data_IF_711390179106
#
_entry.id   IF_711390179106
#
_cell.length_a   1.000
_cell.length_b   1.000
_cell.length_c   1.000
_cell.angle_alpha   90.00
_cell.angle_beta   90.00
_cell.angle_gamma   90.00
#
_symmetry.space_group_name_H-M   'P 1'
#
loop_
_entity.id
_entity.type
_entity.pdbx_description
1 polymer ?
#
# COMPACT_ATOMS: atom_id res chain seq x y z
N UNK A 1 -3.69 -9.83 20.46
CA UNK A 1 -3.23 -9.76 19.11
C UNK A 1 -3.39 -8.02 18.60
N UNK A 2 -4.11 -7.12 18.84
CA UNK A 2 -4.08 -5.62 18.84
C UNK A 2 -3.10 -5.02 19.37
N UNK A 3 -2.53 -5.30 20.40
CA UNK A 3 -1.37 -5.22 21.50
C UNK A 3 -0.05 -5.31 20.56
N UNK A 4 -0.15 -6.77 20.19
CA UNK A 4 0.89 -7.21 19.36
C UNK A 4 1.53 -5.98 17.45
N UNK A 5 0.09 -5.57 17.45
CA UNK A 5 -0.15 -5.19 16.32
C UNK A 5 0.48 -3.71 16.48
N UNK A 6 0.29 -3.04 17.43
CA UNK A 6 0.45 -1.47 17.58
C UNK A 6 1.87 -1.77 18.52
N UNK A 7 2.07 -2.57 18.95
CA UNK A 7 4.04 -2.17 19.47
C UNK A 7 5.20 -3.04 18.89
N UNK A 8 4.52 -3.74 17.65
CA UNK A 8 5.67 -4.35 16.95
C UNK A 8 5.55 -3.32 15.45
N UNK A 9 4.20 -2.46 15.50
CA UNK A 9 3.65 -1.84 14.21
C UNK A 9 4.51 -0.29 14.62
N UNK A 10 4.66 0.31 15.70
CA UNK A 10 4.72 1.66 16.17
C UNK A 10 6.30 2.15 15.78
N UNK A 11 6.94 1.68 15.87
CA UNK A 11 8.35 1.64 15.36
C UNK A 11 8.41 2.03 13.74
N UNK A 12 7.84 1.64 13.03
CA UNK A 12 7.61 2.05 11.05
C UNK A 12 7.07 3.84 11.52
N UNK A 13 6.62 4.25 12.44
CA UNK A 13 6.17 5.95 12.25
C UNK A 13 7.36 6.56 12.95
N UNK A 14 8.38 5.75 13.04
CA UNK A 14 9.75 6.95 13.47
C UNK A 14 10.65 6.42 12.43
N UNK A 15 11.40 6.85 12.21
CA UNK A 15 12.97 7.31 11.17
C UNK A 15 13.98 7.92 11.86
N UNK A 16 15.10 7.09 11.99
CA UNK A 16 16.27 7.80 12.28
C UNK A 16 16.95 8.49 11.03
N UNK A 17 17.34 10.04 11.32
CA UNK A 17 17.61 10.39 10.48
C UNK A 17 19.04 11.03 10.60
N UNK A 18 20.30 11.20 9.69
CA UNK A 18 21.35 11.87 10.06
C UNK A 18 21.89 13.17 9.31
N UNK A 19 22.09 13.91 9.89
CA UNK A 19 22.10 15.39 9.37
C UNK A 19 23.94 15.59 9.04
N UNK A 20 24.04 15.97 7.68
CA UNK A 20 25.22 16.08 7.21
C UNK A 20 25.21 17.71 6.61
N UNK A 21 26.44 18.21 6.33
CA UNK A 21 26.64 19.08 5.70
C UNK A 21 27.63 18.53 4.63
N UNK A 22 27.38 19.01 3.02
CA UNK A 22 27.69 18.10 2.05
C UNK A 22 27.92 19.21 0.71
N UNK A 23 29.50 19.16 0.71
CA UNK A 23 30.13 19.97 0.04
C UNK A 23 29.86 19.26 -1.96
N UNK A 24 29.48 20.28 -2.08
CA UNK A 24 28.79 19.18 -3.45
C UNK A 24 30.01 20.15 -4.89
N UNK A 25 30.88 19.39 -4.63
CA UNK A 25 32.49 19.51 -5.66
C UNK A 25 31.65 19.92 -7.02
N UNK A 26 32.29 20.69 -7.42
CA UNK A 26 32.36 21.20 -9.36
C UNK A 26 33.09 20.50 -10.03
N UNK A 27 34.36 20.30 -9.33
CA UNK A 27 34.95 19.52 -10.40
C UNK A 27 34.92 18.02 -10.24
N UNK A 28 33.74 17.28 -9.51
CA UNK A 28 33.45 15.72 -9.61
C UNK A 28 31.66 15.45 -10.33
N UNK A 29 31.07 17.12 -10.12
CA UNK A 29 29.65 16.94 -10.59
C UNK A 29 29.36 17.60 -11.91
N UNK A 30 30.10 18.50 -11.88
CA UNK A 30 30.41 19.70 -13.70
C UNK A 30 31.86 19.86 -13.70
N UNK A 31 32.03 18.71 -14.28
CA UNK A 31 34.16 18.67 -15.10
C UNK A 31 33.76 19.56 -15.92
N UNK A 32 32.73 19.88 -16.72
CA UNK A 32 33.07 21.31 -18.06
C UNK A 32 32.76 22.76 -17.25
N UNK A 33 32.15 22.80 -16.10
CA UNK A 33 32.16 24.25 -15.53
C UNK A 33 30.49 24.82 -15.70
N UNK A 34 29.88 24.23 -17.07
CA UNK A 34 28.88 24.57 -17.53
C UNK A 34 27.50 25.41 -17.41
N UNK A 35 27.50 24.45 -15.69
CA UNK A 35 26.20 23.81 -15.28
C UNK A 35 24.88 23.75 -16.30
N UNK A 36 25.01 22.83 -17.35
CA UNK A 36 24.36 22.33 -18.76
C UNK A 36 24.00 21.06 -17.41
N UNK A 37 22.61 20.91 -17.51
CA UNK A 37 21.97 19.75 -17.35
C UNK A 37 22.00 18.64 -17.35
N UNK A 38 21.90 18.61 -19.45
CA UNK A 38 21.94 17.04 -19.60
C UNK A 38 24.20 16.85 -19.61
N UNK A 39 24.89 17.65 -19.44
CA UNK A 39 25.87 16.99 -18.78
C UNK A 39 25.98 16.63 -17.65
N UNK A 40 25.42 17.20 -16.47
CA UNK A 40 25.10 16.83 -15.00
C UNK A 40 24.71 15.81 -15.15
N UNK A 41 23.40 15.07 -16.01
CA UNK A 41 22.48 14.09 -15.40
C UNK A 41 23.59 13.27 -15.64
N UNK A 42 24.71 12.70 -16.66
CA UNK A 42 25.27 11.82 -17.07
C UNK A 42 26.51 10.87 -15.79
N UNK A 43 26.42 11.82 -14.48
CA UNK A 43 26.63 11.42 -13.89
C UNK A 43 26.23 10.50 -12.68
N UNK A 44 25.82 9.47 -12.77
CA UNK A 44 25.30 8.31 -12.22
C UNK A 44 25.45 8.72 -10.77
N UNK A 45 24.08 8.27 -10.27
CA UNK A 45 24.31 8.49 -8.86
C UNK A 45 25.34 7.51 -7.79
N UNK A 46 25.76 6.41 -8.14
CA UNK A 46 27.33 5.72 -7.62
C UNK A 46 28.06 7.22 -7.68
N UNK A 47 28.45 8.14 -8.37
CA UNK A 47 29.34 9.42 -8.71
C UNK A 47 28.84 10.04 -7.45
N UNK A 48 27.89 10.24 -6.80
CA UNK A 48 27.64 11.39 -5.52
C UNK A 48 28.20 10.14 -4.38
N UNK A 49 28.56 9.13 -3.79
CA UNK A 49 28.73 8.39 -2.98
C UNK A 49 30.45 8.99 -2.74
N UNK A 50 30.94 9.40 -3.09
CA UNK A 50 32.78 10.24 -2.80
C UNK A 50 32.20 11.55 -1.78
N UNK A 51 31.05 12.37 -2.18
CA UNK A 51 30.90 13.63 -1.76
C UNK A 51 30.31 12.85 -0.24
N UNK A 52 29.39 11.86 0.14
CA UNK A 52 28.55 11.24 1.47
C UNK A 52 30.02 10.59 2.22
N UNK A 53 31.16 9.86 1.43
CA UNK A 53 32.21 9.65 2.39
C UNK A 53 33.17 10.83 2.60
N UNK A 54 33.03 11.76 1.51
CA UNK A 54 34.58 12.97 2.63
C UNK A 54 33.02 14.03 3.43
N UNK A 55 31.62 14.22 3.52
CA UNK A 55 31.28 14.99 4.22
C UNK A 55 31.16 14.14 5.92
N UNK A 56 31.11 13.05 5.65
CA UNK A 56 31.00 11.83 7.09
C UNK A 56 32.56 12.18 7.54
N UNK A 57 33.23 11.92 6.20
CA UNK A 57 34.80 12.12 7.20
C UNK A 57 35.01 13.15 7.93
N UNK A 58 34.76 15.10 7.34
CA UNK A 58 34.87 15.82 8.10
C UNK A 58 33.93 15.96 8.81
N UNK A 59 33.07 15.53 8.90
CA UNK A 59 31.86 15.54 10.45
C UNK A 59 32.57 14.68 11.68
N UNK A 60 33.29 14.04 11.50
CA UNK A 60 34.30 12.96 12.23
C UNK A 60 35.12 13.66 12.71
N UNK A 61 35.96 14.18 11.89
CA UNK A 61 37.36 14.92 11.91
C UNK A 61 36.72 16.19 12.83
N UNK A 62 35.62 17.12 12.29
CA UNK A 62 35.47 18.30 13.38
C UNK A 62 34.67 17.95 14.41
N UNK A 63 34.02 16.68 14.94
CA UNK A 63 33.52 16.36 16.13
C UNK A 63 35.13 15.58 17.14
N UNK A 64 35.99 15.37 16.27
CA UNK A 64 37.33 14.45 17.16
C UNK A 64 37.18 13.36 17.49
N UNK A 65 36.22 12.64 16.75
CA UNK A 65 35.93 11.18 16.93
C UNK A 65 36.99 9.98 16.62
N UNK A 66 37.66 9.53 17.36
CA UNK A 66 38.58 8.69 17.10
C UNK A 66 37.77 7.22 16.60
N UNK A 67 38.29 6.80 15.19
CA UNK A 67 37.74 5.79 14.80
C UNK A 67 38.85 5.38 14.06
N UNK A 68 38.67 3.91 13.31
CA UNK A 68 39.57 3.05 12.55
C UNK A 68 39.22 3.14 10.84
N UNK A 69 37.56 3.45 11.13
CA UNK A 69 36.30 2.86 10.20
C UNK A 69 37.73 3.85 8.67
N UNK A 70 37.62 3.50 7.72
CA UNK A 70 37.58 3.88 6.29
C UNK A 70 36.67 4.38 5.49
N UNK A 71 36.35 5.79 5.54
CA UNK A 71 35.61 6.78 4.84
C UNK A 71 34.53 5.76 4.18
N UNK A 72 34.66 4.82 3.22
CA UNK A 72 33.89 3.50 2.59
C UNK A 72 32.38 3.16 3.32
N UNK A 73 33.48 2.68 4.30
CA UNK A 73 33.07 1.97 5.20
C UNK A 73 31.73 2.77 6.35
N UNK A 74 32.27 3.89 6.92
CA UNK A 74 31.23 5.30 7.35
C UNK A 74 30.14 5.27 6.48
N UNK A 75 30.26 5.75 5.48
CA UNK A 75 29.10 5.99 4.88
C UNK A 75 28.03 4.82 5.02
N UNK A 76 28.56 3.58 5.13
CA UNK A 76 27.09 2.13 5.51
C UNK A 76 26.33 2.58 6.62
N UNK A 77 26.47 3.49 7.28
CA UNK A 77 25.46 4.55 8.58
C UNK A 77 24.25 4.84 7.77
N UNK A 78 24.79 5.34 6.51
CA UNK A 78 23.53 6.00 5.51
C UNK A 78 22.73 4.65 4.80
N UNK A 79 21.82 5.49 4.56
CA UNK A 79 20.50 4.57 3.58
C UNK A 79 21.35 4.75 2.36
N UNK A 80 20.99 3.60 1.81
CA UNK A 80 21.76 3.16 0.09
C UNK A 80 20.48 4.55 -0.38
N UNK A 81 19.45 5.20 -0.50
CA UNK A 81 19.27 6.21 -0.79
C UNK A 81 19.67 7.83 -0.95
N UNK A 82 20.41 7.76 -0.07
CA UNK A 82 21.25 9.54 0.09
C UNK A 82 21.66 9.58 -1.03
N UNK A 83 22.96 8.61 -1.85
CA UNK A 83 23.14 9.78 -2.70
C UNK A 83 22.21 9.98 -3.78
N UNK A 84 21.07 9.32 -4.10
CA UNK A 84 20.03 9.50 -5.10
C UNK A 84 19.28 10.96 -4.60
N UNK A 85 19.00 10.92 -3.26
CA UNK A 85 18.80 12.23 -2.85
C UNK A 85 19.60 13.57 -2.84
N UNK A 86 21.36 13.28 -2.97
CA UNK A 86 21.82 14.52 -3.33
C UNK A 86 21.89 14.28 -4.89
N UNK A 87 21.77 13.27 -5.80
CA UNK A 87 21.63 13.64 -7.02
C UNK A 87 20.35 14.36 -7.86
N UNK A 88 19.09 14.12 -7.23
CA UNK A 88 17.83 14.49 -7.01
C UNK A 88 18.22 16.06 -6.97
N UNK A 89 18.52 16.46 -5.67
CA UNK A 89 18.74 17.97 -5.48
C UNK A 89 19.56 18.59 -5.97
N UNK A 90 20.57 18.23 -6.97
CA UNK A 90 21.84 18.61 -7.85
C UNK A 90 20.79 18.92 -8.96
N UNK A 91 20.08 18.10 -10.01
CA UNK A 91 19.30 18.39 -10.62
C UNK A 91 18.15 19.31 -10.71
N UNK A 92 17.89 19.62 -9.98
CA UNK A 92 16.92 20.38 -9.73
C UNK A 92 17.61 21.89 -9.32
N UNK A 93 18.59 21.76 -8.55
CA UNK A 93 19.46 23.31 -8.29
C UNK A 93 20.58 23.23 -8.66
N UNK A 94 21.40 23.06 -10.32
CA UNK A 94 22.28 23.40 -10.76
C UNK A 94 23.11 24.28 -10.18
N UNK A 95 22.54 24.99 -10.05
CA UNK A 95 23.60 26.34 -9.71
C UNK A 95 24.00 26.27 -8.00
N UNK A 96 23.48 25.42 -6.85
CA UNK A 96 24.05 25.26 -6.00
C UNK A 96 25.28 24.39 -6.14
N UNK A 97 25.90 24.08 -7.62
CA UNK A 97 27.42 23.07 -7.20
C UNK A 97 28.43 24.04 -6.59
N UNK A 98 28.98 23.74 -5.82
CA UNK A 98 30.54 24.48 -5.16
C UNK A 98 29.67 25.29 -3.64
N UNK A 99 28.38 24.87 -3.61
CA UNK A 99 28.37 25.08 -2.20
C UNK A 99 28.42 23.88 -0.95
N UNK A 100 28.29 24.00 -0.23
CA UNK A 100 28.12 23.31 1.23
C UNK A 100 26.82 23.37 1.52
N UNK A 101 26.22 21.91 1.60
CA UNK A 101 24.34 22.34 1.60
C UNK A 101 24.13 21.63 3.01
N UNK A 102 23.75 21.45 3.92
CA UNK A 102 22.64 20.75 4.98
C UNK A 102 22.10 19.39 4.24
N UNK A 103 22.08 18.13 4.64
CA UNK A 103 21.08 17.36 3.64
C UNK A 103 20.92 16.80 5.37
N UNK A 104 19.56 15.81 5.66
CA UNK A 104 18.88 15.23 6.67
C UNK A 104 19.05 14.06 5.53
N UNK A 105 19.81 12.86 5.80
CA UNK A 105 19.59 11.62 4.84
C UNK A 105 19.09 10.27 6.06
N UNK A 106 18.19 9.40 5.57
CA UNK A 106 17.79 8.12 6.31
C UNK A 106 19.03 7.47 6.72
N UNK A 107 18.66 6.94 7.76
CA UNK A 107 20.10 6.15 8.68
C UNK A 107 19.52 4.70 8.03
N UNK A 108 20.25 3.97 7.38
CA UNK A 108 20.19 2.43 6.91
C UNK A 108 19.62 1.56 7.88
N UNK A 109 19.14 0.77 7.58
CA UNK A 109 18.11 -0.24 7.98
C UNK A 109 18.76 -1.07 9.67
N UNK A 110 19.97 -0.93 9.70
CA UNK A 110 20.74 -1.81 10.86
C UNK A 110 20.73 -0.53 11.87
N UNK A 111 21.18 0.23 11.54
CA UNK A 111 21.54 2.17 12.25
C UNK A 111 20.24 1.99 13.02
N UNK A 112 18.90 2.48 11.98
CA UNK A 112 17.47 3.15 12.55
C UNK A 112 17.18 1.43 13.86
N UNK A 113 17.59 0.29 12.98
CA UNK A 113 17.27 -0.97 14.34
C UNK A 113 17.76 -0.87 15.53
N UNK A 114 19.25 -0.52 15.63
CA UNK A 114 19.99 -0.19 16.52
C UNK A 114 19.67 0.46 18.13
N UNK A 115 19.05 2.00 16.83
CA UNK A 115 18.52 2.64 17.89
C UNK A 115 16.92 2.80 18.42
N UNK A 116 16.15 1.87 17.86
CA UNK A 116 15.04 1.41 18.36
C UNK A 116 15.01 0.29 19.20
N UNK A 117 16.03 -0.51 19.20
CA UNK A 117 16.32 -1.48 19.95
C UNK A 117 15.85 -3.03 19.27
N UNK A 118 15.83 -2.93 17.99
CA UNK A 118 15.88 -4.13 17.12
C UNK A 118 17.10 -5.36 16.92
N UNK A 119 18.21 -4.01 16.85
CA UNK A 119 19.49 -4.67 16.94
C UNK A 119 20.03 -4.34 17.66
N UNK A 120 21.28 -5.59 18.62
CA UNK A 120 21.72 -5.27 19.40
C UNK A 120 23.23 -5.73 19.19
N UNK A 121 24.44 -4.49 19.77
CA UNK A 121 25.55 -5.05 19.76
C UNK A 121 26.02 -6.90 19.74
N UNK A 122 25.48 -7.58 20.65
CA UNK A 122 25.58 -8.93 20.94
C UNK A 122 25.16 -9.17 19.59
N UNK A 123 24.03 -9.36 19.06
CA UNK A 123 23.91 -10.31 17.56
C UNK A 123 24.72 -9.47 16.10
N UNK A 124 25.37 -9.03 16.45
CA UNK A 124 25.87 -8.04 15.15
C UNK A 124 27.25 -8.80 15.07
N UNK A 125 27.91 -9.74 15.55
CA UNK A 125 29.61 -10.17 15.11
C UNK A 125 29.50 -11.04 13.99
N UNK A 126 28.37 -11.80 13.50
CA UNK A 126 28.31 -12.16 11.85
C UNK A 126 27.28 -11.31 11.16
N UNK A 127 26.90 -10.12 11.45
CA UNK A 127 26.29 -9.22 10.50
C UNK A 127 26.94 -9.02 9.28
N UNK A 128 25.99 -8.98 7.98
CA UNK A 128 26.79 -8.28 6.86
C UNK A 128 26.77 -7.16 6.92
N UNK A 129 25.45 -6.43 7.25
CA UNK A 129 25.61 -4.95 6.73
C UNK A 129 25.95 -3.86 7.71
N UNK A 130 26.59 -4.38 8.89
CA UNK A 130 26.67 -3.21 10.23
C UNK A 130 28.17 -3.68 10.92
N UNK A 131 29.17 -3.11 11.42
CA UNK A 131 29.95 -3.48 12.06
C UNK A 131 30.06 -2.85 13.45
N UNK A 132 30.86 -3.39 14.44
CA UNK A 132 30.88 -2.74 15.73
C UNK A 132 31.00 -1.46 15.61
N UNK A 133 32.47 -1.36 15.08
CA UNK A 133 32.66 0.10 15.23
C UNK A 133 31.89 1.31 14.01
N UNK A 134 31.29 0.94 13.36
CA UNK A 134 30.02 1.22 13.41
C UNK A 134 29.01 2.20 14.14
N UNK A 135 28.65 0.91 14.74
CA UNK A 135 27.82 0.98 16.46
C UNK A 135 28.88 2.35 17.11
N UNK A 136 29.72 2.07 16.71
CA UNK A 136 30.62 3.19 17.77
C UNK A 136 30.61 4.30 17.38
N UNK A 137 30.70 4.67 15.79
CA UNK A 137 30.52 5.68 15.44
C UNK A 137 29.15 6.13 15.87
N UNK A 138 28.36 5.50 15.30
CA UNK A 138 26.96 6.03 15.40
C UNK A 138 26.24 6.34 17.16
N UNK A 139 27.53 5.85 18.28
CA UNK A 139 26.71 6.10 19.51
C UNK A 139 27.34 7.57 19.84
N UNK A 140 28.40 7.85 19.26
CA UNK A 140 29.40 9.35 19.08
C UNK A 140 28.35 10.34 18.59
N UNK A 141 27.89 9.97 16.98
CA UNK A 141 27.37 10.80 16.26
C UNK A 141 25.77 11.39 16.73
N UNK A 142 25.00 10.12 18.00
CA UNK A 142 24.27 10.41 18.59
C UNK A 142 23.53 11.54 19.69
N UNK A 143 25.26 10.98 20.36
CA UNK A 143 25.52 12.27 22.16
C UNK A 143 25.99 13.36 21.18
N UNK A 144 26.27 13.78 19.67
CA UNK A 144 26.47 15.26 19.57
C UNK A 144 25.07 15.58 18.85
N UNK A 145 24.53 14.88 18.61
CA UNK A 145 22.97 15.24 18.27
C UNK A 145 22.39 15.17 16.84
N UNK A 146 23.48 14.90 15.76
CA UNK A 146 23.69 14.69 14.37
C UNK A 146 23.15 13.45 14.26
N UNK A 147 22.03 12.85 14.94
CA UNK A 147 20.92 12.02 14.50
C UNK A 147 20.00 12.22 15.36
N UNK A 148 18.97 12.17 14.90
CA UNK A 148 17.74 12.36 15.26
C UNK A 148 16.41 11.29 14.79
N UNK A 149 15.63 10.92 15.99
CA UNK A 149 14.49 10.47 15.33
C UNK A 149 13.49 10.40 15.42
N UNK A 150 12.56 10.66 14.16
CA UNK A 150 10.95 12.16 13.96
C UNK A 150 9.92 10.58 13.08
N UNK A 151 8.79 11.54 13.06
CA UNK A 151 8.01 10.77 12.59
C UNK A 151 8.36 10.45 10.94
N UNK A 152 7.72 9.26 10.31
CA UNK A 152 8.39 9.31 9.44
C UNK A 152 7.03 9.28 8.61
N UNK A 153 6.87 10.34 7.98
CA UNK A 153 5.40 10.89 7.58
C UNK A 153 5.71 9.63 5.67
N UNK A 154 7.55 9.73 5.17
CA UNK A 154 7.59 8.52 4.24
C UNK A 154 7.00 6.99 4.14
N UNK A 155 6.86 6.66 5.35
CA UNK A 155 6.22 5.63 5.80
C UNK A 155 4.72 5.37 5.29
N UNK A 156 3.98 6.16 5.33
CA UNK A 156 2.44 6.79 5.12
C UNK A 156 2.24 7.10 3.79
N UNK A 157 2.80 8.05 2.93
CA UNK A 157 2.34 8.58 1.91
C UNK A 157 3.68 8.41 0.94
N UNK A 158 4.71 7.67 1.26
CA UNK A 158 6.48 7.58 0.37
C UNK A 158 5.52 6.24 -0.48
N UNK A 159 6.17 6.92 -1.64
CA UNK A 159 6.46 5.55 -3.53
C UNK A 159 7.31 4.30 -3.11
N UNK A 160 8.00 4.50 -2.14
CA UNK A 160 9.26 4.17 -1.97
C UNK A 160 9.23 1.88 -1.59
N UNK A 161 8.92 1.17 -2.09
CA UNK A 161 8.71 -0.21 -2.20
C UNK A 161 10.07 -0.68 -2.28
N UNK A 162 10.92 -0.39 -2.23
CA UNK A 162 12.53 -1.21 -2.76
C UNK A 162 12.55 -2.10 -1.70
N UNK A 163 12.93 -3.65 -2.55
CA UNK A 163 13.31 -4.37 -1.56
C UNK A 163 15.02 -4.20 -0.79
N UNK A 164 15.71 -3.44 -1.47
CA UNK A 164 16.74 -3.17 -1.05
C UNK A 164 17.22 -1.83 -0.08
N UNK A 165 16.17 -1.29 0.48
CA UNK A 165 16.20 -0.06 1.31
C UNK A 165 15.04 -0.01 2.33
N UNK A 166 14.78 -1.18 2.99
CA UNK A 166 13.60 -1.22 4.28
C UNK A 166 13.12 0.29 4.81
N UNK A 167 14.40 0.61 5.30
CA UNK A 167 14.02 1.91 5.89
C UNK A 167 13.69 3.45 5.41
N UNK A 168 13.65 3.01 3.98
CA UNK A 168 12.70 4.35 2.97
C UNK A 168 11.68 3.45 2.39
N UNK A 169 10.96 1.99 2.87
CA UNK A 169 9.94 1.38 2.56
C UNK A 169 8.71 2.08 2.66
N UNK A 170 7.59 2.35 1.91
CA UNK A 170 6.44 3.23 2.32
C UNK A 170 4.75 2.74 1.63
N UNK A 171 3.83 2.83 2.30
CA UNK A 171 2.40 2.55 2.11
C UNK A 171 1.80 2.61 0.90
N UNK A 172 2.56 4.27 0.61
CA UNK A 172 1.86 5.14 -0.17
C UNK A 172 0.98 4.71 -1.37
N UNK A 173 1.70 3.85 -2.26
CA UNK A 173 1.75 3.37 -3.50
C UNK A 173 0.60 2.12 -3.85
N UNK A 174 0.76 1.26 -2.66
CA UNK A 174 -0.47 0.61 -2.24
C UNK A 174 -1.68 0.62 -1.57
N UNK A 175 -1.64 1.60 -0.67
CA UNK A 175 -3.05 2.55 -0.22
C UNK A 175 -3.68 2.70 -1.46
N UNK A 176 -3.27 3.73 -2.49
CA UNK A 176 -3.45 4.09 -3.97
C UNK A 176 -4.21 2.56 -4.69
N UNK A 177 -3.38 1.76 -4.99
CA UNK A 177 -3.69 0.29 -5.52
C UNK A 177 -4.76 -0.04 -5.02
N UNK A 178 -4.70 -0.33 -3.33
CA UNK A 178 -5.80 -0.97 -3.07
C UNK A 178 -7.32 0.10 -2.95
N UNK A 179 -6.87 1.64 -2.95
CA UNK A 179 -8.24 2.13 -3.28
C UNK A 179 -8.81 1.91 -4.73
N UNK A 180 -7.95 2.52 -5.63
CA UNK A 180 -8.62 1.79 -7.21
C UNK A 180 -9.10 0.23 -6.88
N UNK A 181 -8.41 -0.50 -6.44
CA UNK A 181 -9.12 -2.05 -6.70
C UNK A 181 -10.55 -1.83 -5.68
N UNK A 182 -10.61 -1.33 -4.54
CA UNK A 182 -12.13 -1.35 -3.86
C UNK A 182 -12.99 -0.35 -4.72
N UNK A 183 -12.68 0.43 -5.64
CA UNK A 183 -13.47 1.36 -6.42
C UNK A 183 -14.51 0.56 -7.75
N UNK A 184 -13.60 -0.38 -8.16
CA UNK A 184 -13.43 -1.59 -8.91
C UNK A 184 -14.60 -2.06 -8.41
N UNK A 185 -14.67 -3.13 -7.28
CA UNK A 185 -15.24 -3.79 -6.56
C UNK A 185 -16.56 -3.42 -6.18
N UNK A 186 -16.76 -2.03 -5.68
CA UNK A 186 -17.93 -1.14 -5.26
C UNK A 186 -18.90 -1.11 -6.65
N UNK A 187 -18.16 -0.66 -8.06
CA UNK A 187 -18.68 0.03 -9.12
C UNK A 187 -19.30 -1.40 -9.94
N UNK A 188 -18.76 -2.54 -10.01
CA UNK A 188 -18.98 -3.53 -10.05
C UNK A 188 -20.03 -4.76 -9.34
N UNK A 189 -19.44 -4.76 -8.58
CA UNK A 189 -20.20 -5.96 -7.49
C UNK A 189 -21.59 -5.70 -7.03
N UNK A 190 -21.62 -4.25 -6.52
CA UNK A 190 -22.98 -4.17 -5.84
C UNK A 190 -24.07 -3.98 -6.77
N UNK A 191 -23.93 -2.99 -7.95
CA UNK A 191 -24.52 -2.99 -9.12
C UNK A 191 -25.03 -4.57 -9.80
N UNK A 192 -23.82 -5.17 -9.75
CA UNK A 192 -24.51 -6.60 -10.60
C UNK A 192 -24.67 -7.52 -9.28
N UNK A 193 -24.72 -7.43 -8.02
CA UNK A 193 -25.14 -8.60 -7.33
C UNK A 193 -26.40 -7.93 -6.79
N UNK A 194 -26.60 -6.91 -7.23
CA UNK A 194 -27.99 -6.61 -6.50
C UNK A 194 -29.00 -6.40 -7.90
N UNK A 195 -28.55 -6.36 -8.85
CA UNK A 195 -29.85 -6.69 -9.94
C UNK A 195 -29.80 -8.11 -10.06
N UNK A 196 -28.87 -8.54 -9.93
CA UNK A 196 -28.99 -10.13 -10.03
C UNK A 196 -30.10 -10.83 -8.66
N UNK A 197 -29.60 -10.04 -8.07
CA UNK A 197 -31.00 -10.60 -6.44
C UNK A 197 -32.39 -10.51 -6.65
N UNK A 198 -32.38 -9.23 -7.26
CA UNK A 198 -33.55 -8.38 -7.81
C UNK A 198 -34.24 -9.12 -8.61
N UNK A 199 -33.62 -9.89 -9.69
CA UNK A 199 -34.36 -10.46 -11.01
C UNK A 199 -34.59 -11.68 -10.19
N UNK A 200 -33.44 -12.58 -9.45
CA UNK A 200 -33.59 -13.50 -8.98
C UNK A 200 -34.87 -13.87 -7.93
N UNK A 201 -35.08 -13.02 -7.00
CA UNK A 201 -36.15 -12.76 -6.16
C UNK A 201 -37.52 -12.48 -6.42
N UNK A 202 -37.75 -11.39 -7.49
CA UNK A 202 -38.68 -10.45 -7.35
C UNK A 202 -39.47 -11.12 -8.69
N UNK A 203 -38.60 -11.64 -9.73
CA UNK A 203 -38.84 -11.22 -11.11
C UNK A 203 -38.21 -12.81 -11.69
N UNK A 204 -38.13 -13.66 -11.41
CA UNK A 204 -37.40 -15.14 -11.75
C UNK A 204 -38.16 -15.81 -11.36
N UNK A 205 -38.55 -17.30 -12.53
CA UNK A 205 -39.82 -18.26 -12.29
C UNK A 205 -39.02 -19.28 -11.98
N UNK A 206 -39.65 -19.62 -11.49
CA UNK A 206 -38.91 -21.39 -10.50
C UNK A 206 -38.65 -22.06 -11.54
N UNK A 207 -37.98 -21.97 -12.19
CA UNK A 207 -37.53 -23.18 -13.66
C UNK A 207 -35.90 -24.03 -13.13
N UNK A 208 -35.64 -25.00 -13.97
CA UNK A 208 -34.03 -25.76 -14.12
C UNK A 208 -33.44 -24.17 -14.28
N UNK A 209 -33.22 -23.63 -14.96
CA UNK A 209 -32.79 -22.15 -15.24
C UNK A 209 -32.38 -21.51 -13.90
N UNK A 210 -33.22 -21.05 -13.23
CA UNK A 210 -33.00 -20.62 -11.78
C UNK A 210 -32.61 -21.06 -10.96
N UNK A 211 -32.58 -22.55 -11.14
CA UNK A 211 -31.83 -23.12 -10.13
C UNK A 211 -30.39 -23.74 -10.79
N UNK A 212 -29.74 -23.81 -11.67
CA UNK A 212 -28.41 -23.53 -12.04
C UNK A 212 -27.73 -22.56 -11.83
N UNK A 213 -28.82 -21.16 -12.13
CA UNK A 213 -27.95 -20.09 -12.02
C UNK A 213 -27.49 -19.86 -10.05
N UNK A 214 -28.54 -20.15 -9.27
CA UNK A 214 -28.21 -20.28 -7.85
C UNK A 214 -27.34 -21.46 -7.70
N UNK A 215 -27.65 -22.64 -8.27
CA UNK A 215 -26.57 -23.59 -7.51
C UNK A 215 -25.05 -23.11 -8.22
N UNK A 216 -24.59 -22.30 -9.48
CA UNK A 216 -23.46 -21.39 -9.45
C UNK A 216 -23.12 -20.53 -8.67
N UNK A 217 -23.85 -19.94 -8.17
CA UNK A 217 -23.65 -18.59 -7.09
C UNK A 217 -23.39 -19.73 -5.91
N UNK A 218 -23.67 -20.37 -5.47
CA UNK A 218 -23.22 -21.05 -3.98
C UNK A 218 -22.12 -21.37 -4.56
N UNK A 219 -21.96 -22.47 -5.71
CA UNK A 219 -20.53 -22.78 -5.98
C UNK A 219 -19.46 -21.76 -6.05
N UNK A 220 -19.77 -20.76 -7.05
CA UNK A 220 -18.63 -19.75 -6.58
C UNK A 220 -18.32 -18.73 -4.96
N UNK A 221 -19.27 -19.33 -4.16
CA UNK A 221 -19.06 -18.75 -2.82
C UNK A 221 -18.26 -19.91 -1.96
N UNK A 222 -17.90 -20.73 -2.71
CA UNK A 222 -17.13 -21.89 -2.06
C UNK A 222 -15.80 -22.30 -2.41
N UNK A 223 -15.72 -21.80 -3.96
CA UNK A 223 -14.35 -21.51 -4.18
C UNK A 223 -13.35 -21.02 -3.64
N UNK A 224 -11.91 -21.85 -3.69
CA UNK A 224 -11.05 -20.97 -2.87
C UNK A 224 -10.37 -19.64 -3.32
N UNK A 225 -10.26 -18.39 -3.18
CA UNK A 225 -9.44 -17.48 -3.33
C UNK A 225 -8.49 -17.86 -4.66
N UNK A 226 -7.41 -18.42 -4.39
CA UNK A 226 -6.22 -18.95 -5.32
C UNK A 226 -7.02 -18.99 -6.61
N UNK A 227 -7.76 -19.57 -6.71
CA UNK A 227 -8.42 -19.70 -8.10
C UNK A 227 -9.25 -18.65 -8.73
N UNK A 228 -9.31 -18.53 -8.06
CA UNK A 228 -10.07 -16.88 -9.01
C UNK A 228 -8.48 -15.79 -9.50
N UNK A 229 -7.55 -15.96 -8.53
CA UNK A 229 -6.36 -15.70 -8.89
C UNK A 229 -5.39 -16.24 -10.44
N UNK A 230 -5.55 -17.24 -10.21
CA UNK A 230 -5.35 -18.30 -11.71
C UNK A 230 -6.30 -17.67 -12.87
N UNK A 231 -7.64 -17.87 -12.64
CA UNK A 231 -8.25 -17.13 -13.61
C UNK A 231 -8.19 -15.95 -13.99
N UNK A 232 -8.31 -14.95 -13.23
CA UNK A 232 -7.68 -13.53 -13.43
C UNK A 232 -6.14 -12.91 -14.39
N UNK A 233 -5.24 -14.23 -14.17
CA UNK A 233 -4.34 -14.26 -14.39
C UNK A 233 -4.95 -15.12 -16.39
N UNK A 234 -5.21 -16.11 -16.29
CA UNK A 234 -5.46 -16.53 -17.55
C UNK A 234 -6.75 -15.73 -18.67
N UNK A 235 -7.68 -15.12 -17.73
CA UNK A 235 -8.30 -14.22 -18.94
C UNK A 235 -7.99 -13.17 -18.53
N UNK A 236 -8.36 -12.32 -17.61
CA UNK A 236 -7.53 -11.07 -17.96
C UNK A 236 -6.50 -10.43 -18.35
N UNK A 237 -5.49 -11.19 -18.13
CA UNK A 237 -4.11 -10.84 -18.26
C UNK A 237 -3.83 -11.40 -19.69
N UNK A 238 -3.53 -13.20 -19.39
CA UNK A 238 -3.34 -13.52 -20.80
C UNK A 238 -4.48 -13.57 -21.98
N UNK A 239 -5.87 -13.35 -21.99
CA UNK A 239 -6.69 -13.67 -23.05
C UNK A 239 -6.85 -12.21 -23.95
N UNK A 240 -7.46 -11.37 -22.81
CA UNK A 240 -7.58 -9.53 -22.11
C UNK A 240 -6.43 -8.95 -23.15
N UNK A 241 -5.49 -9.53 -22.38
CA UNK A 241 -4.30 -8.94 -22.48
C UNK A 241 -4.01 -7.26 -21.31
N UNK A 242 -4.86 -7.40 -20.43
CA UNK A 242 -5.01 -6.50 -19.42
C UNK A 242 -3.16 -6.16 -18.77
N UNK A 243 -3.23 -5.08 -18.59
CA UNK A 243 -1.81 -4.98 -17.88
C UNK A 243 -1.59 -5.75 -16.58
N UNK A 244 -0.58 -6.12 -16.21
CA UNK A 244 0.24 -7.05 -15.07
C UNK A 244 -0.19 -5.86 -13.95
N UNK A 245 -0.07 -6.28 -12.68
CA UNK A 245 0.09 -5.79 -11.46
C UNK A 245 -1.52 -4.23 -11.29
N UNK A 246 -2.40 -4.71 -12.94
CA UNK A 246 -3.12 -2.94 -12.53
C UNK A 246 -4.20 -3.22 -11.43
N UNK A 247 -4.80 -2.27 -10.90
CA UNK A 247 -5.40 -2.24 -10.03
C UNK A 247 -7.24 -2.83 -10.40
N UNK A 248 -7.40 -2.47 -11.89
CA UNK A 248 -7.93 -2.97 -12.54
C UNK A 248 -8.63 -4.55 -12.84
N UNK A 249 -7.69 -4.87 -13.11
CA UNK A 249 -7.51 -6.31 -13.06
C UNK A 249 -7.69 -6.85 -11.50
N UNK A 250 -6.92 -6.69 -10.49
CA UNK A 250 -7.23 -7.02 -9.14
C UNK A 250 -8.60 -6.75 -8.82
N UNK A 251 -9.02 -5.98 -8.82
CA UNK A 251 -10.77 -5.66 -8.95
C UNK A 251 -11.79 -5.74 -9.47
N UNK A 252 -11.34 -6.40 -11.06
CA UNK A 252 -12.10 -7.76 -11.63
C UNK A 252 -12.00 -8.92 -10.78
N UNK A 253 -11.28 -9.49 -10.46
CA UNK A 253 -10.97 -10.64 -9.52
C UNK A 253 -11.79 -10.77 -8.63
N UNK A 254 -11.01 -9.81 -7.45
CA UNK A 254 -12.01 -8.97 -6.58
C UNK A 254 -13.52 -9.54 -6.65
N UNK A 255 -14.00 -8.92 -7.69
CA UNK A 255 -15.77 -8.23 -7.75
C UNK A 255 -16.14 -9.76 -8.47
N UNK A 256 -15.67 -10.73 -8.98
CA UNK A 256 -16.20 -12.46 -8.94
C UNK A 256 -15.99 -12.98 -8.20
N UNK A 257 -14.82 -13.09 -6.46
CA UNK A 257 -15.08 -13.04 -5.21
C UNK A 257 -16.17 -12.84 -4.27
N UNK A 258 -16.62 -11.81 -4.79
CA UNK A 258 -17.75 -10.44 -3.64
C UNK A 258 -18.75 -10.84 -4.28
N UNK A 259 -18.86 -11.30 -5.57
CA UNK A 259 -20.51 -11.45 -5.87
C UNK A 259 -21.34 -12.42 -5.27
N UNK A 260 -20.91 -13.07 -4.83
CA UNK A 260 -22.18 -14.39 -4.03
C UNK A 260 -22.29 -13.82 -2.97
N UNK A 261 -21.56 -13.08 -2.03
CA UNK A 261 -21.61 -12.78 -0.96
C UNK A 261 -22.63 -11.45 -0.68
N UNK A 262 -22.71 -10.64 -1.81
CA UNK A 262 -23.42 -9.54 -2.04
C UNK A 262 -24.77 -9.86 -2.66
N UNK A 263 -24.57 -11.23 -3.23
CA UNK A 263 -26.03 -11.52 -3.54
C UNK A 263 -26.76 -12.32 -2.70
N UNK A 264 -26.47 -13.23 -2.15
CA UNK A 264 -27.08 -14.09 -0.66
C UNK A 264 -27.28 -12.90 0.04
N UNK A 265 -26.45 -11.94 0.90
CA UNK A 265 -27.14 -10.98 1.52
C UNK A 265 -28.50 -9.93 0.84
N UNK A 266 -28.12 -9.66 -0.21
CA UNK A 266 -29.61 -8.69 -0.95
C UNK A 266 -30.65 -9.38 -1.14
N UNK A 267 -30.38 -10.69 -1.35
CA UNK A 267 -31.41 -11.60 -1.47
C UNK A 267 -31.95 -11.68 -0.03
N UNK A 268 -31.83 -12.21 1.06
CA UNK A 268 -32.26 -12.36 2.20
C UNK A 268 -32.77 -10.90 2.54
N UNK A 269 -32.00 -10.11 2.10
CA UNK A 269 -32.87 -8.47 2.92
C UNK A 269 -34.08 -8.58 1.52
N UNK A 270 -34.02 -8.53 0.83
CA UNK A 270 -35.38 -8.65 -0.18
C UNK A 270 -36.31 -9.30 0.62
N UNK A 271 -35.88 -10.65 0.66
CA UNK A 271 -36.71 -11.48 1.46
C UNK A 271 -37.70 -11.16 2.49
N UNK A 272 -36.66 -10.43 3.62
CA UNK A 272 -37.49 -10.16 4.54
C UNK A 272 -38.37 -8.72 4.76
N UNK A 273 -38.25 -8.37 3.73
CA UNK A 273 -39.42 -7.08 3.48
C UNK A 273 -41.19 -7.87 3.45
N UNK A 274 -41.95 -7.48 4.18
CA UNK A 274 -43.57 -8.25 4.72
C UNK A 274 -43.97 -8.33 3.23
N UNK A 275 -44.41 -9.55 2.84
CA UNK A 275 -45.32 -9.45 1.59
C UNK A 275 -46.38 -8.27 1.84
N UNK A 276 -47.12 -8.20 2.69
CA UNK A 276 -48.15 -7.14 3.22
C UNK A 276 -47.57 -5.95 2.21
N UNK A 277 -46.33 -5.39 2.20
CA UNK A 277 -45.96 -4.03 1.29
C UNK A 277 -46.00 -4.17 -0.07
N UNK A 278 -45.96 -5.56 -0.86
CA UNK A 278 -45.99 -5.78 -2.03
C UNK A 278 -47.51 -5.72 -2.48
N UNK A 279 -48.44 -6.72 -1.64
CA UNK A 279 -49.47 -6.37 -2.16
C UNK A 279 -50.20 -5.42 -1.54
N UNK A 280 -49.72 -4.39 -0.92
CA UNK A 280 -50.73 -2.79 -0.50
C UNK A 280 -49.97 -1.84 -2.22
N UNK A 281 -48.77 -2.08 -2.41
CA UNK A 281 -48.44 -1.74 -3.68
C UNK A 281 -48.94 -2.11 -5.07
N UNK A 282 -49.21 -3.54 -5.50
CA UNK A 282 -49.99 -3.62 -6.03
C UNK A 282 -51.22 -3.44 -6.35
N UNK A 283 -52.25 -3.62 -5.29
CA UNK A 283 -53.66 -3.23 -4.76
C UNK A 283 -53.59 -1.58 -4.82
N UNK A 284 -52.81 -0.57 -5.08
CA UNK A 284 -52.82 0.57 -5.10
C UNK A 284 -52.66 1.18 -7.11
N UNK A 285 -52.30 0.22 -7.68
CA UNK A 285 -52.19 0.12 -9.31
C UNK A 285 -50.98 -0.43 -9.67
N UNK A 286 -50.14 -0.09 -8.29
CA UNK A 286 -48.37 -0.27 -8.93
C UNK A 286 -47.77 -1.29 -9.63
N UNK A 287 -46.95 -1.26 -10.97
CA UNK A 287 -46.28 -2.28 -11.68
C UNK A 287 -45.60 -3.13 -10.55
N UNK A 288 -45.04 -4.42 -11.02
CA UNK A 288 -44.18 -4.81 -10.08
C UNK A 288 -43.38 -4.27 -10.16
N UNK A 289 -42.67 -3.71 -11.02
CA UNK A 289 -41.32 -2.82 -10.85
C UNK A 289 -41.52 -1.70 -10.48
N UNK A 290 -42.27 -1.28 -10.34
CA UNK A 290 -42.87 0.24 -9.02
C UNK A 290 -42.52 -0.11 -8.07
N UNK A 291 -43.49 -1.44 -7.88
CA UNK A 291 -43.68 -1.82 -6.32
C UNK A 291 -41.79 -2.28 -5.67
N UNK A 292 -41.20 -3.12 -6.21
CA UNK A 292 -39.70 -3.33 -6.41
C UNK A 292 -39.33 -2.07 -6.21
N UNK A 293 -38.92 -1.40 -7.03
CA UNK A 293 -37.99 -0.04 -6.71
C UNK A 293 -38.34 1.05 -5.98
N UNK A 294 -39.60 1.60 -5.76
CA UNK A 294 -39.93 2.39 -4.79
C UNK A 294 -40.37 2.00 -3.45
N UNK A 295 -40.68 0.79 -3.03
CA UNK A 295 -40.69 0.23 -1.97
C UNK A 295 -40.05 -0.92 -1.25
N UNK A 296 -39.55 -2.14 -2.05
CA UNK A 296 -38.98 -3.43 -1.71
C UNK A 296 -37.37 -2.95 -1.80
N UNK A 297 -36.93 -2.33 -3.00
CA UNK A 297 -35.35 -1.88 -2.48
C UNK A 297 -35.07 -0.75 -1.42
N UNK A 298 -35.86 0.25 -1.29
CA UNK A 298 -35.84 1.17 -0.74
C UNK A 298 -35.84 0.53 0.80
N UNK A 299 -36.42 -0.22 0.94
CA UNK A 299 -36.63 -0.68 2.85
C UNK A 299 -35.26 -2.22 2.92
N UNK A 300 -35.12 -2.97 1.76
CA UNK A 300 -33.93 -3.82 1.82
C UNK A 300 -32.67 -3.02 2.02
N UNK A 301 -32.48 -2.11 1.64
CA UNK A 301 -31.24 -1.15 1.59
C UNK A 301 -30.45 -1.24 2.77
N UNK A 302 -30.92 -1.26 4.10
CA UNK A 302 -29.94 -0.86 4.99
C UNK A 302 -29.01 -2.89 5.13
N UNK A 303 -30.28 -3.49 4.56
CA UNK A 303 -29.49 -5.37 4.74
C UNK A 303 -28.03 -5.20 3.79
N UNK A 304 -28.80 -4.89 2.36
CA UNK A 304 -28.05 -4.60 1.15
C UNK A 304 -26.67 -4.28 1.82
N UNK A 305 -26.66 -3.09 1.98
CA UNK A 305 -25.57 -2.32 2.31
C UNK A 305 -24.53 -3.10 3.55
N UNK A 306 -25.65 -4.02 4.30
CA UNK A 306 -24.47 -4.71 5.12
C UNK A 306 -23.60 -5.92 4.77
N UNK A 307 -24.67 -6.48 3.84
CA UNK A 307 -23.94 -7.14 3.07
C UNK A 307 -22.97 -6.86 2.04
N UNK A 308 -22.88 -5.85 1.47
CA UNK A 308 -21.86 -4.87 0.74
C UNK A 308 -20.50 -4.89 1.42
N UNK A 309 -20.78 -4.02 2.69
CA UNK A 309 -19.60 -3.88 3.85
C UNK A 309 -18.81 -5.37 3.97
N UNK A 310 -20.09 -6.07 4.51
CA UNK A 310 -18.98 -7.63 4.39
C UNK A 310 -17.75 -8.17 3.60
N UNK A 311 -18.78 -8.02 2.31
CA UNK A 311 -17.93 -8.14 1.11
C UNK A 311 -16.77 -7.62 0.58
N UNK A 312 -16.97 -6.23 0.88
CA UNK A 312 -15.86 -5.71 0.81
C UNK A 312 -14.44 -5.91 1.92
N UNK A 313 -14.84 -5.64 3.12
CA UNK A 313 -14.53 -5.79 4.09
C UNK A 313 -13.37 -7.29 3.62
N UNK A 314 -14.35 -8.54 3.24
CA UNK A 314 -13.21 -9.67 2.41
C UNK A 314 -12.75 -9.39 1.57
N UNK A 315 -12.93 -8.88 0.30
CA UNK A 315 -12.23 -8.29 -0.68
C UNK A 315 -10.64 -7.37 -0.36
N UNK A 316 -10.65 -6.76 0.37
CA UNK A 316 -9.57 -5.88 1.08
C UNK A 316 -8.62 -6.52 1.79
N UNK A 317 -9.18 -7.65 2.06
CA UNK A 317 -8.12 -8.14 3.16
C UNK A 317 -7.37 -8.99 2.21
N UNK A 318 -7.87 -9.55 0.97
CA UNK A 318 -7.94 -10.93 -0.04
C UNK A 318 -5.81 -10.73 -0.53
N UNK A 319 -5.49 -11.58 -0.16
CA UNK A 319 -3.62 -11.90 -0.73
C UNK A 319 -3.47 -12.53 -1.98
N UNK A 320 -3.87 -13.90 -1.92
CA UNK A 320 -3.77 -14.75 -2.44
C UNK A 320 -3.92 -14.87 -3.72
N UNK A 321 -5.40 -14.35 -4.29
CA UNK A 321 -5.55 -13.67 -5.81
C UNK A 321 -4.41 -12.73 -6.10
N UNK A 322 -4.13 -12.03 -5.54
CA UNK A 322 -3.75 -10.42 -5.51
C UNK A 322 -2.26 -11.02 -6.60
N UNK A 323 -1.95 -12.17 -5.51
CA UNK A 323 -0.06 -12.06 -5.74
C UNK A 323 -0.02 -12.96 -7.21
N UNK A 324 -1.13 -13.89 -7.22
CA UNK A 324 -1.20 -14.73 -8.51
C UNK A 324 -1.02 -13.95 -10.02
N UNK A 325 -1.54 -12.73 -9.82
CA UNK A 325 -1.62 -11.01 -11.26
C UNK A 325 -0.94 -10.50 -10.89
N UNK A 326 0.16 -10.49 -9.95
CA UNK A 326 1.57 -9.72 -9.87
C UNK A 326 1.10 -8.64 -9.46
N UNK A 327 0.50 -7.97 -8.46
CA UNK A 327 0.35 -6.93 -7.73
C UNK A 327 0.92 -7.00 -6.61
N UNK A 328 2.55 -7.47 -6.28
CA UNK A 328 3.83 -7.48 -5.47
C UNK A 328 4.04 -5.94 -5.81
N UNK A 329 5.09 -5.55 -4.78
CA UNK A 329 5.05 -4.63 -4.52
C UNK A 329 6.68 -3.71 -5.27
N UNK A 330 6.46 -3.93 -6.97
CA UNK A 330 7.85 -3.38 -7.95
C UNK A 330 7.57 -2.71 -8.30
N UNK A 331 6.25 -1.28 -8.16
CA UNK A 331 6.32 -0.36 -8.66
C UNK A 331 6.73 0.97 -7.78
N UNK A 332 7.40 1.57 -8.35
CA UNK A 332 7.47 3.00 -7.60
C UNK A 332 6.82 3.61 -8.75
N UNK A 333 5.78 3.49 -8.84
CA UNK A 333 4.77 4.78 -9.32
C UNK A 333 4.48 6.18 -8.23
N UNK A 334 4.67 6.51 -9.08
CA UNK A 334 4.08 8.82 -8.92
C UNK A 334 2.97 8.47 -8.63
N UNK A 335 2.18 9.44 -7.73
CA UNK A 335 0.60 9.36 -7.59
C UNK A 335 -0.18 9.48 -8.86
N UNK A 336 -0.93 8.82 -9.53
CA UNK A 336 -1.31 8.61 -10.24
C UNK A 336 -2.14 9.53 -11.23
N UNK A 337 -1.50 10.20 -12.20
CA UNK A 337 -1.71 11.62 -12.64
C UNK A 337 -3.93 11.77 -12.97
N UNK A 338 -3.72 10.61 -13.18
CA UNK A 338 -5.65 10.49 -13.86
C UNK A 338 -6.45 8.97 -13.16
N UNK A 339 -7.72 9.05 -13.43
CA UNK A 339 -8.49 7.77 -12.96
C UNK A 339 -8.21 6.69 -13.88
N UNK A 340 -7.71 7.06 -14.73
CA UNK A 340 -7.25 5.79 -16.08
C UNK A 340 -5.98 5.10 -15.73
N UNK A 341 -5.48 6.26 -15.33
CA UNK A 341 -3.68 5.92 -14.41
C UNK A 341 -3.80 5.01 -13.58
N UNK A 342 -4.53 5.77 -12.55
CA UNK A 342 -4.90 4.88 -11.34
C UNK A 342 -5.30 3.32 -11.20
N UNK A 343 -6.45 2.83 -12.37
CA UNK A 343 -6.33 2.09 -12.76
C UNK A 343 -5.92 0.86 -13.70
N UNK A 344 -5.31 1.43 -14.33
CA UNK A 344 -4.41 0.40 -15.40
C UNK A 344 -3.00 0.73 -15.17
N UNK A 345 -2.27 1.71 -14.67
CA UNK A 345 -0.81 1.38 -14.24
C UNK A 345 -0.96 0.34 -13.15
N UNK A 346 0.86 -0.13 -13.55
CA UNK A 346 0.76 -1.42 -12.39
C UNK A 346 1.23 -0.57 -11.18
N UNK A 347 0.79 -1.19 -9.85
CA UNK A 347 0.58 -1.18 -8.47
C UNK A 347 0.41 -2.11 -7.81
N UNK A 348 0.60 -2.06 -6.27
CA UNK A 348 0.88 -3.21 -5.43
C UNK A 348 -1.00 -2.70 -4.64
N UNK A 349 -1.26 -3.68 -3.56
CA UNK A 349 -2.47 -3.84 -3.23
C UNK A 349 -1.73 -4.25 -1.56
N UNK A 350 -2.19 -3.09 -0.43
CA UNK A 350 -1.71 -3.30 0.64
C UNK A 350 -1.46 -4.80 1.12
N UNK A 351 -2.57 -5.45 1.24
CA UNK A 351 -2.09 -7.13 2.15
C UNK A 351 -1.30 -7.69 1.10
N UNK A 352 -0.78 -7.57 0.18
CA UNK A 352 0.20 -8.51 -1.05
C UNK A 352 1.37 -7.52 -0.59
N UNK A 353 1.85 -6.15 -0.60
CA UNK A 353 2.80 -5.53 0.11
C UNK A 353 2.89 -6.08 1.71
N UNK A 354 2.24 -5.74 2.84
CA UNK A 354 2.16 -6.27 3.78
C UNK A 354 2.81 -7.71 4.13
N UNK A 355 2.49 -8.72 3.17
CA UNK A 355 3.03 -10.15 3.01
C UNK A 355 4.39 -10.43 2.46
N UNK A 356 4.75 -10.02 1.46
CA UNK A 356 5.74 -9.55 0.95
C UNK A 356 6.63 -9.21 2.09
N UNK A 357 6.76 -8.17 2.54
CA UNK A 357 7.30 -7.38 3.48
C UNK A 357 7.63 -8.10 5.00
N UNK A 358 6.49 -8.97 5.16
CA UNK A 358 6.77 -10.32 5.83
C UNK A 358 7.08 -11.64 5.73
N UNK A 359 7.69 -11.86 4.69
CA UNK A 359 8.49 -12.69 4.55
C UNK A 359 9.90 -12.15 4.28
N UNK A 360 10.16 -10.54 4.52
CA UNK A 360 11.74 -10.75 4.55
C UNK A 360 12.57 -11.07 5.74
N UNK A 361 13.92 -11.10 5.52
CA UNK A 361 14.67 -11.76 6.37
C UNK A 361 15.10 -10.88 7.37
N UNK A 362 15.17 -9.18 6.62
CA UNK A 362 15.30 -7.98 7.42
C UNK A 362 14.04 -7.72 8.51
N UNK A 363 15.05 -7.50 10.06
CA UNK A 363 14.49 -7.06 11.00
C UNK A 363 13.07 -5.92 10.61
N UNK A 364 13.97 -4.71 9.82
CA UNK A 364 13.23 -3.83 9.31
C UNK A 364 11.86 -3.69 8.56
N UNK A 365 12.14 -4.93 7.34
CA UNK A 365 10.57 -5.36 6.77
C UNK A 365 9.59 -5.86 7.73
N UNK A 366 10.00 -6.54 8.77
CA UNK A 366 9.25 -7.10 9.75
C UNK A 366 8.06 -6.01 10.67
N UNK A 367 8.97 -4.92 10.80
CA UNK A 367 8.35 -3.62 11.31
C UNK A 367 7.25 -3.15 10.60
N UNK A 368 7.62 -3.02 9.37
CA UNK A 368 7.15 -2.04 8.08
C UNK A 368 5.76 -3.19 8.12
N UNK A 369 5.85 -4.07 7.93
CA UNK A 369 4.51 -5.07 7.75
C UNK A 369 3.57 -5.17 8.87
N UNK A 370 3.97 -4.81 10.41
CA UNK A 370 3.29 -4.53 11.45
C UNK A 370 2.79 -3.17 11.09
N UNK A 371 3.52 -2.21 10.87
CA UNK A 371 3.11 -0.67 10.43
C UNK A 371 2.15 -0.30 9.45
N UNK A 372 2.12 -1.84 8.38
CA UNK A 372 1.25 -1.98 7.55
C UNK A 372 0.04 -1.92 7.76
N UNK A 373 0.18 -2.96 8.52
CA UNK A 373 -0.82 -3.66 9.22
C UNK A 373 -2.22 -2.62 9.80
N UNK A 374 -1.35 -1.60 10.49
CA UNK A 374 -1.98 -0.46 11.06
C UNK A 374 -2.75 0.12 9.94
N UNK A 375 -1.69 0.82 9.02
CA UNK A 375 -2.59 1.33 7.83
C UNK A 375 -3.70 0.60 7.14
N UNK A 376 -3.81 -0.78 7.46
CA UNK A 376 -4.94 -1.08 6.42
C UNK A 376 -5.94 -1.51 7.28
N UNK A 377 -5.75 -1.72 8.85
CA UNK A 377 -7.21 -1.08 9.63
C UNK A 377 -7.70 -0.09 9.69
N UNK A 378 -6.87 1.11 9.83
CA UNK A 378 -7.19 2.29 9.28
C UNK A 378 -8.06 2.49 8.05
N UNK A 379 -7.42 2.20 6.99
CA UNK A 379 -8.24 2.32 5.65
C UNK A 379 -9.36 1.47 5.15
N UNK A 380 -9.60 -0.05 6.35
CA UNK A 380 -11.06 -0.62 6.67
C UNK A 380 -11.65 0.19 7.75
N UNK A 381 -11.81 0.57 8.40
CA UNK A 381 -12.17 1.12 9.41
C UNK A 381 -13.09 2.13 8.78
N UNK A 382 -11.98 3.15 8.20
CA UNK A 382 -13.10 4.37 7.75
C UNK A 382 -13.63 4.04 6.23
N UNK A 383 -13.37 3.44 5.40
CA UNK A 383 -14.37 2.32 4.44
C UNK A 383 -15.26 1.65 4.86
N UNK A 384 -15.50 1.30 6.13
CA UNK A 384 -16.51 0.64 6.47
C UNK A 384 -17.17 1.54 7.14
N UNK A 385 -16.75 2.86 7.89
CA UNK A 385 -17.43 3.84 8.27
C UNK A 385 -18.24 4.72 7.34
N UNK A 386 -17.62 5.33 6.19
CA UNK A 386 -18.23 5.95 5.10
C UNK A 386 -19.53 4.78 4.71
N UNK A 387 -19.32 3.89 4.76
CA UNK A 387 -20.10 2.61 4.26
C UNK A 387 -21.34 2.80 5.16
N UNK A 388 -21.12 2.67 6.54
CA UNK A 388 -22.20 2.49 7.69
C UNK A 388 -23.23 3.82 7.57
N UNK A 389 -22.55 5.18 7.69
CA UNK A 389 -22.91 6.54 7.72
C UNK A 389 -24.01 6.47 6.27
N UNK A 390 -23.50 5.92 5.36
CA UNK A 390 -24.34 5.86 3.77
C UNK A 390 -25.44 5.25 4.34
N UNK A 391 -25.18 3.95 5.16
CA UNK A 391 -26.44 2.86 5.22
C UNK A 391 -27.22 3.61 6.77
N UNK A 392 -27.11 4.63 7.27
CA UNK A 392 -27.72 5.20 8.19
C UNK A 392 -28.46 6.02 7.51
N UNK A 393 -28.20 6.70 6.67
CA UNK A 393 -29.04 7.52 5.73
C UNK A 393 -30.05 7.17 5.25
N UNK A 394 -29.84 5.57 4.31
CA UNK A 394 -31.13 5.12 3.76
C UNK A 394 -31.98 3.97 4.62
N UNK A 395 -31.85 4.28 6.29
CA UNK A 395 -32.39 3.41 7.34
C UNK A 395 -33.78 4.27 7.24
N UNK A 396 -34.86 3.56 6.79
CA UNK A 396 -36.29 4.19 7.08
C UNK A 396 -36.98 2.55 8.16
N UNK A 397 -37.14 3.15 9.64
CA UNK A 397 -37.87 2.30 9.74
C UNK A 397 -39.27 2.14 9.97
N UNK A 398 -39.41 0.93 9.95
CA UNK A 398 -40.98 0.47 9.43
C UNK A 398 -42.15 -0.31 10.99
#
# INVERSE_FOLDING_TARGET
LVFNIVTRGAGAYQQTFVALEVELLAGKLDKKGNRDLDDIKKVSTFGYTPLLSNALEAKVIELGIETDLKAKKMVGILSKSAAAQVRDYVLNNPNKIGETIGFEFLASSRVDGYLKGRVNRDSIGNDKNISPAQLDLVDALKAEGSLAKRFNMSFITGSDASDARPEAAGMGTSMIGSFFIMLVVLVLALPIGVAASIYLEEFAPKNWITDIIEVNISNLAAVPSIVFGILGLAVFINYMHLPNSAPLVGGLVLTLMTLPTIIISTRASLKAVPPSIRDAALGVGASKMQSVFHHVLPLAAPGILTGTIIGLAQALGETAPLLLIGMVGFIASNPPDSIATGLLSPNSAMPAQIYEWAKRADPAFYERAWGGIIILLVFLVTMNTIAVILRRRFERRW
#
